data_IF_030662228789
#
_entry.id   IF_030662228789
#
_cell.length_a   1.000
_cell.length_b   1.000
_cell.length_c   1.000
_cell.angle_alpha   90.00
_cell.angle_beta   90.00
_cell.angle_gamma   90.00
#
_symmetry.space_group_name_H-M   'P 1'
#
loop_
_entity.id
_entity.type
_entity.pdbx_description
1 polymer ?
#
# COMPACT_ATOMS: atom_id res chain seq x y z
N UNK A 1 -22.48 24.13 -18.53
CA UNK A 1 -20.79 24.09 -18.65
C UNK A 1 -20.38 24.32 -17.45
N UNK A 2 -19.89 23.26 -16.19
CA UNK A 2 -19.30 23.06 -15.16
C UNK A 2 -18.16 22.67 -15.18
N UNK A 3 -16.82 22.82 -16.05
CA UNK A 3 -15.53 22.27 -16.24
C UNK A 3 -14.49 22.88 -15.28
N UNK A 4 -14.81 23.13 -13.75
CA UNK A 4 -13.82 23.99 -12.79
C UNK A 4 -13.82 22.92 -11.47
N UNK A 5 -13.63 21.89 -11.40
CA UNK A 5 -13.26 21.54 -10.16
C UNK A 5 -12.57 19.99 -9.78
N UNK A 6 -12.36 19.57 -11.31
CA UNK A 6 -11.31 18.37 -11.00
C UNK A 6 -9.73 18.56 -11.09
N UNK A 7 -9.22 20.27 -11.54
CA UNK A 7 -7.99 20.74 -11.21
C UNK A 7 -7.22 20.61 -9.75
N UNK A 8 -8.19 20.34 -8.61
CA UNK A 8 -7.83 21.32 -7.52
C UNK A 8 -6.81 20.04 -6.59
N UNK A 9 -6.99 18.95 -6.94
CA UNK A 9 -5.50 18.05 -6.15
C UNK A 9 -4.00 18.26 -6.70
N UNK A 10 -4.52 18.56 -8.35
CA UNK A 10 -3.21 18.57 -8.80
C UNK A 10 -2.38 20.13 -8.65
N UNK A 11 -2.98 21.08 -8.54
CA UNK A 11 -2.84 22.39 -8.25
C UNK A 11 -2.58 22.95 -6.31
N UNK A 12 -3.04 21.93 -5.74
CA UNK A 12 -2.00 21.52 -4.04
C UNK A 12 -0.84 21.02 -4.58
N UNK A 13 -0.40 19.52 -5.16
CA UNK A 13 0.64 19.22 -5.10
C UNK A 13 1.36 20.63 -5.96
N UNK A 14 1.00 21.17 -6.95
CA UNK A 14 1.39 21.87 -7.36
C UNK A 14 2.00 23.59 -6.39
N UNK A 15 1.72 23.19 -5.63
CA UNK A 15 2.23 24.57 -4.41
C UNK A 15 3.36 24.07 -3.36
N UNK A 16 4.31 23.51 -4.55
CA UNK A 16 5.77 23.52 -3.83
C UNK A 16 5.90 25.13 -3.14
N UNK A 17 6.98 25.15 -2.23
CA UNK A 17 7.53 26.28 -1.73
C UNK A 17 8.38 27.04 -3.33
N UNK A 18 8.40 28.03 -3.28
CA UNK A 18 8.59 28.96 -4.18
C UNK A 18 10.13 28.39 -4.64
N UNK A 19 10.74 28.83 -6.06
CA UNK A 19 12.25 28.56 -6.20
C UNK A 19 12.89 29.00 -5.55
N UNK A 20 13.57 29.25 -4.53
CA UNK A 20 14.55 29.44 -3.50
C UNK A 20 15.03 29.11 -2.09
N UNK A 21 13.69 28.69 -1.91
CA UNK A 21 13.56 27.71 -0.78
C UNK A 21 13.58 26.27 -0.87
N UNK A 22 14.55 25.78 -1.89
CA UNK A 22 15.12 24.17 -1.48
C UNK A 22 15.02 23.95 0.00
N UNK A 23 14.25 22.96 0.34
CA UNK A 23 14.56 22.52 1.60
C UNK A 23 16.20 21.81 2.07
N UNK A 24 16.61 22.06 2.88
CA UNK A 24 18.18 21.86 3.11
C UNK A 24 18.19 19.87 2.77
N UNK A 25 19.28 19.85 2.12
CA UNK A 25 18.97 18.55 1.36
C UNK A 25 19.48 17.95 2.64
N UNK A 26 19.64 16.64 2.90
CA UNK A 26 19.82 16.02 4.67
C UNK A 26 19.14 15.50 5.44
N UNK A 27 17.76 15.69 5.24
CA UNK A 27 16.75 14.88 6.04
C UNK A 27 16.27 13.62 5.43
N UNK A 28 16.39 12.04 5.64
CA UNK A 28 15.82 11.71 5.45
C UNK A 28 14.46 10.91 5.22
N UNK A 29 13.78 12.02 6.33
CA UNK A 29 12.17 11.96 6.71
C UNK A 29 11.93 12.71 5.54
N UNK A 30 12.71 13.87 5.06
CA UNK A 30 12.05 14.66 3.66
C UNK A 30 12.05 13.60 2.33
N UNK A 31 13.09 12.85 2.15
CA UNK A 31 12.62 12.01 1.26
C UNK A 31 11.86 10.61 1.43
N UNK A 32 11.86 10.34 2.47
CA UNK A 32 10.29 9.51 2.81
C UNK A 32 9.25 10.41 2.38
N UNK A 33 8.88 11.29 2.61
CA UNK A 33 7.77 12.49 2.17
C UNK A 33 7.43 12.56 0.97
N UNK A 34 8.65 12.70 0.32
CA UNK A 34 8.29 12.99 -1.47
C UNK A 34 8.08 11.71 -2.11
N UNK A 35 9.03 11.12 -1.67
CA UNK A 35 8.61 9.67 -2.11
C UNK A 35 6.60 8.63 -2.11
N UNK A 36 6.71 8.86 -0.67
CA UNK A 36 4.99 8.73 -0.59
C UNK A 36 4.18 9.75 -1.14
N UNK A 37 4.46 10.90 -1.46
CA UNK A 37 3.61 11.86 -1.77
C UNK A 37 3.83 11.44 -3.77
N UNK A 38 4.64 11.36 -4.48
CA UNK A 38 4.62 10.95 -5.71
C UNK A 38 3.81 9.58 -5.90
N UNK A 39 4.41 8.33 -5.03
CA UNK A 39 3.29 7.29 -4.65
C UNK A 39 1.84 7.88 -5.05
N UNK A 40 1.33 8.29 -3.86
CA UNK A 40 -0.23 9.26 -3.74
C UNK A 40 -0.41 9.87 -5.17
N UNK A 41 0.56 10.69 -5.53
CA UNK A 41 0.12 11.72 -6.89
C UNK A 41 -0.49 10.48 -8.03
N UNK A 42 0.26 8.89 -8.70
CA UNK A 42 0.28 8.56 -9.56
C UNK A 42 -0.82 7.58 -9.21
N UNK A 43 -0.98 7.09 -8.05
CA UNK A 43 -2.43 6.32 -7.41
C UNK A 43 -3.72 7.29 -7.76
N UNK A 44 -3.12 8.60 -8.11
CA UNK A 44 -5.18 9.14 -7.84
C UNK A 44 -5.21 9.68 -9.51
N UNK A 45 -4.19 9.80 -9.82
CA UNK A 45 -4.05 10.28 -11.47
C UNK A 45 -4.32 9.51 -12.18
N UNK A 46 -3.40 8.08 -12.09
CA UNK A 46 -3.50 7.23 -13.09
C UNK A 46 -3.74 5.74 -12.89
N UNK A 47 -5.37 5.69 -14.25
CA UNK A 47 -6.33 4.88 -13.91
C UNK A 47 -5.39 3.36 -13.79
N UNK A 48 -4.10 3.16 -14.77
CA UNK A 48 -3.69 2.01 -14.81
C UNK A 48 -3.16 1.96 -13.50
N UNK A 49 -2.56 2.64 -12.85
CA UNK A 49 -1.95 2.35 -11.21
C UNK A 49 -2.79 1.72 -10.48
N UNK A 50 -4.13 2.38 -10.52
CA UNK A 50 -5.13 1.55 -9.79
C UNK A 50 -5.64 0.26 -10.24
N UNK A 51 -5.66 -0.02 -11.20
CA UNK A 51 -6.19 -1.34 -12.18
C UNK A 51 -4.93 -2.09 -11.28
N UNK A 52 -3.60 -2.17 -11.50
CA UNK A 52 -2.42 -2.89 -10.80
C UNK A 52 -2.53 -2.81 -9.29
N UNK A 53 -2.53 -2.00 -8.79
CA UNK A 53 -2.65 -2.03 -7.10
C UNK A 53 -3.88 -3.15 -6.73
N UNK A 54 -5.15 -3.15 -7.58
CA UNK A 54 -5.93 -3.91 -7.12
C UNK A 54 -5.82 -5.44 -7.51
N UNK A 55 -5.13 -5.29 -8.72
CA UNK A 55 -4.95 -6.70 -9.26
C UNK A 55 -3.99 -7.70 -8.24
N UNK A 56 -2.86 -6.59 -8.05
CA UNK A 56 -1.80 -7.06 -7.05
C UNK A 56 -2.28 -7.44 -5.72
N UNK A 57 -3.04 -6.54 -5.08
CA UNK A 57 -3.76 -6.97 -3.99
C UNK A 57 -4.69 -8.16 -4.23
N UNK A 58 -5.52 -8.47 -4.98
CA UNK A 58 -6.26 -9.42 -5.12
C UNK A 58 -5.41 -10.97 -5.57
N UNK A 59 -4.32 -10.74 -6.31
CA UNK A 59 -3.23 -12.10 -6.43
C UNK A 59 -2.58 -12.59 -5.14
N UNK A 60 -2.17 -11.23 -4.37
CA UNK A 60 -1.61 -11.60 -3.10
C UNK A 60 -2.60 -11.93 -1.93
N UNK A 61 -3.67 -11.77 -1.84
CA UNK A 61 -4.93 -12.47 -1.11
C UNK A 61 -4.60 -13.59 -1.35
N UNK A 62 -5.46 -14.16 -2.97
CA UNK A 62 -5.42 -15.49 -3.42
C UNK A 62 -4.20 -16.14 -2.85
N UNK A 63 -3.52 -15.87 -3.17
CA UNK A 63 -1.85 -16.20 -2.97
C UNK A 63 -2.11 -16.69 -1.37
N UNK A 64 -2.07 -15.79 -0.52
CA UNK A 64 -2.40 -15.86 1.15
C UNK A 64 -3.47 -17.24 0.88
N UNK A 65 -4.71 -17.08 0.48
CA UNK A 65 -5.66 -18.70 0.87
C UNK A 65 -5.09 -19.83 0.33
N UNK A 66 -4.46 -19.88 -0.77
CA UNK A 66 -3.89 -20.89 -1.54
C UNK A 66 -2.90 -21.67 -1.01
N UNK A 67 -2.52 -21.23 0.27
CA UNK A 67 -1.39 -21.86 0.94
C UNK A 67 -0.05 -21.27 -0.01
N UNK A 68 -0.07 -20.57 -0.59
CA UNK A 68 1.69 -20.60 -1.29
C UNK A 68 2.97 -20.55 -0.80
N UNK A 69 3.89 -21.38 -1.01
CA UNK A 69 5.42 -21.43 -0.56
C UNK A 69 6.06 -20.03 -0.20
N UNK A 70 6.71 -19.72 0.66
CA UNK A 70 7.79 -18.48 0.57
C UNK A 70 8.12 -17.92 -0.60
N UNK A 71 8.94 -18.62 -1.37
CA UNK A 71 9.33 -18.74 -2.49
C UNK A 71 8.50 -17.99 -3.48
N UNK A 72 7.00 -18.53 -3.84
CA UNK A 72 6.33 -18.31 -4.79
C UNK A 72 5.38 -16.67 -4.23
N UNK A 73 5.54 -17.19 -2.64
CA UNK A 73 5.04 -15.79 -2.72
C UNK A 73 6.02 -14.13 -3.27
N UNK A 74 7.20 -15.01 -2.48
CA UNK A 74 8.40 -13.61 -3.00
C UNK A 74 8.15 -13.00 -4.30
N UNK A 75 7.98 -14.31 -5.04
CA UNK A 75 8.24 -13.95 -6.88
C UNK A 75 6.67 -13.23 -6.76
N UNK A 76 5.50 -13.49 -6.38
CA UNK A 76 3.90 -12.49 -6.53
C UNK A 76 4.86 -10.89 -5.77
N UNK A 77 4.93 -10.89 -5.24
CA UNK A 77 5.38 -9.68 -4.48
C UNK A 77 6.23 -9.10 -5.24
N UNK A 78 7.76 -9.29 -5.75
CA UNK A 78 8.58 -9.23 -6.63
C UNK A 78 7.77 -8.97 -8.00
N UNK A 79 6.78 -9.49 -8.62
CA UNK A 79 6.20 -9.03 -9.59
C UNK A 79 5.25 -7.82 -9.71
N UNK A 80 4.39 -7.81 -8.87
CA UNK A 80 3.33 -7.01 -8.35
C UNK A 80 4.10 -5.29 -8.21
N UNK A 81 5.10 -5.87 -7.36
CA UNK A 81 6.16 -4.56 -7.17
C UNK A 81 7.40 -3.77 -8.58
N UNK A 82 7.44 -5.09 -9.55
CA UNK A 82 7.72 -4.48 -10.85
C UNK A 82 6.73 -3.99 -11.47
N UNK A 83 5.90 -4.47 -11.72
CA UNK A 83 4.52 -3.52 -12.63
C UNK A 83 4.52 -2.34 -11.93
N UNK A 84 3.94 -2.10 -10.32
CA UNK A 84 3.83 -0.49 -9.83
C UNK A 84 5.36 0.27 -10.30
N UNK A 85 6.66 -0.06 -9.86
CA UNK A 85 7.34 0.38 -10.43
C UNK A 85 7.49 0.97 -12.31
N UNK A 86 7.33 0.19 -13.01
CA UNK A 86 7.57 0.51 -13.88
C UNK A 86 6.18 1.26 -14.00
N UNK A 87 5.08 1.64 -13.95
CA UNK A 87 3.99 2.43 -14.30
C UNK A 87 4.23 3.53 -13.72
N UNK A 88 5.23 4.03 -12.42
CA UNK A 88 5.78 5.14 -11.97
C UNK A 88 6.41 5.25 -12.66
N UNK A 89 7.57 4.67 -13.18
CA UNK A 89 8.16 5.44 -14.60
C UNK A 89 7.95 5.68 -15.58
N UNK A 90 6.49 5.08 -16.34
CA UNK A 90 6.00 5.64 -17.14
C UNK A 90 5.05 6.84 -16.83
N UNK A 91 4.74 6.65 -15.84
CA UNK A 91 4.00 8.47 -15.29
C UNK A 91 4.69 9.62 -15.40
N UNK A 92 6.09 9.24 -14.33
CA UNK A 92 7.44 9.95 -14.65
C UNK A 92 7.80 11.08 -15.81
N UNK A 93 7.80 9.47 -16.99
CA UNK A 93 8.16 9.92 -18.27
C UNK A 93 6.85 11.09 -18.81
N UNK A 94 6.06 10.47 -19.03
CA UNK A 94 4.88 11.44 -19.39
C UNK A 94 4.71 12.68 -18.77
N UNK A 95 4.10 12.81 -17.85
CA UNK A 95 4.64 14.33 -16.74
C UNK A 95 5.92 14.87 -16.95
N UNK A 96 6.80 14.46 -16.64
CA UNK A 96 8.27 15.04 -17.68
C UNK A 96 8.50 15.92 -19.24
N UNK A 97 8.10 15.06 -19.99
CA UNK A 97 7.33 15.75 -21.59
C UNK A 97 6.75 16.37 -21.28
N UNK A 98 5.37 16.16 -21.11
CA UNK A 98 4.45 17.06 -21.30
C UNK A 98 4.43 18.78 -20.17
N UNK A 99 5.62 18.62 -19.60
CA UNK A 99 5.58 19.61 -19.17
C UNK A 99 6.92 20.70 -19.76
N UNK A 100 7.50 19.79 -20.87
CA UNK A 100 8.40 20.88 -21.79
C UNK A 100 8.31 20.82 -22.83
N UNK A 101 7.21 19.53 -23.43
CA UNK A 101 6.81 20.08 -24.77
C UNK A 101 5.64 19.88 -25.13
N UNK A 102 4.93 21.13 -25.68
CA UNK A 102 3.51 21.28 -25.60
C UNK A 102 3.21 21.22 -26.81
N UNK A 103 3.14 20.63 -28.04
CA UNK A 103 3.36 21.21 -29.30
C UNK A 103 3.66 19.37 -29.66
N UNK A 104 2.79 18.83 -30.22
CA UNK A 104 3.22 17.45 -31.13
C UNK A 104 4.36 16.90 -31.80
N UNK A 105 5.65 16.09 -31.15
CA UNK A 105 6.67 15.82 -31.39
C UNK A 105 6.84 14.14 -31.82
N UNK A 106 7.01 13.70 -32.99
CA UNK A 106 7.25 12.52 -33.18
C UNK A 106 8.13 11.26 -32.14
N UNK A 107 9.19 12.08 -31.77
CA UNK A 107 10.32 11.41 -30.51
C UNK A 107 9.89 11.05 -28.85
N UNK A 108 8.76 12.26 -29.21
CA UNK A 108 8.06 12.38 -27.71
C UNK A 108 6.75 11.00 -27.97
N UNK A 109 6.24 10.92 -28.62
CA UNK A 109 5.43 9.80 -29.18
C UNK A 109 6.02 8.51 -28.89
N UNK A 110 7.44 8.35 -29.27
CA UNK A 110 7.90 7.13 -29.39
C UNK A 110 8.50 7.23 -27.52
N UNK A 111 9.02 7.64 -27.08
CA UNK A 111 9.71 8.25 -25.86
C UNK A 111 8.25 7.55 -24.86
N UNK A 112 6.74 7.73 -24.68
CA UNK A 112 5.67 7.36 -24.07
C UNK A 112 5.39 6.13 -24.52
N UNK A 113 5.28 5.60 -25.70
CA UNK A 113 5.03 4.73 -26.21
C UNK A 113 5.78 3.61 -25.51
N UNK A 114 7.11 3.97 -25.75
CA UNK A 114 8.08 2.73 -25.33
C UNK A 114 8.19 2.68 -23.26
N UNK A 115 7.73 3.35 -22.86
CA UNK A 115 7.35 3.75 -21.48
C UNK A 115 6.12 2.50 -21.30
N UNK A 116 5.33 3.00 -21.85
CA UNK A 116 4.08 1.99 -21.85
C UNK A 116 4.06 0.51 -22.08
N UNK A 117 5.42 0.61 -23.26
CA UNK A 117 5.76 -0.93 -23.68
C UNK A 117 6.14 -1.19 -22.26
N UNK A 118 7.04 -1.36 -21.76
CA UNK A 118 7.61 -1.81 -20.59
C UNK A 118 6.76 -2.18 -19.34
N UNK A 119 5.27 -1.22 -18.98
CA UNK A 119 4.49 -1.63 -18.23
C UNK A 119 3.89 -2.62 -18.84
N UNK A 120 3.64 -2.93 -20.11
CA UNK A 120 2.65 -4.25 -20.15
C UNK A 120 3.97 -5.39 -20.89
N UNK A 121 5.06 -4.91 -20.60
CA UNK A 121 5.93 -5.96 -20.02
C UNK A 121 5.76 -6.73 -18.91
N UNK A 122 5.89 -5.96 -17.94
CA UNK A 122 6.00 -6.36 -16.68
C UNK A 122 4.67 -7.07 -16.01
N UNK A 123 3.64 -6.30 -16.48
CA UNK A 123 2.27 -6.94 -16.35
C UNK A 123 2.01 -8.36 -16.77
N UNK A 124 2.06 -8.71 -18.08
CA UNK A 124 2.53 -9.94 -19.11
C UNK A 124 3.22 -10.77 -17.70
N UNK A 125 4.35 -10.27 -17.49
CA UNK A 125 5.07 -11.27 -16.66
C UNK A 125 4.42 -11.55 -15.18
N UNK A 126 4.14 -10.31 -14.72
CA UNK A 126 3.06 -10.62 -13.61
C UNK A 126 2.21 -11.63 -14.18
N UNK A 127 1.43 -11.78 -14.74
CA UNK A 127 0.02 -12.48 -15.05
C UNK A 127 0.93 -14.01 -15.15
N UNK A 128 2.22 -14.03 -15.90
CA UNK A 128 2.46 -15.63 -16.08
C UNK A 128 3.07 -15.94 -14.94
N UNK A 129 3.42 -15.21 -14.16
CA UNK A 129 4.28 -15.49 -12.86
C UNK A 129 2.68 -16.03 -11.44
N UNK A 130 1.68 -15.14 -11.43
CA UNK A 130 0.72 -15.04 -11.06
C UNK A 130 -0.21 -17.04 -11.59
N UNK A 131 -0.52 -16.77 -12.81
CA UNK A 131 -1.04 -18.06 -13.22
C UNK A 131 -0.17 -19.31 -12.87
N UNK A 132 1.20 -19.43 -13.32
CA UNK A 132 2.22 -20.69 -12.89
C UNK A 132 2.03 -20.42 -11.44
N UNK A 133 2.26 -19.61 -10.25
CA UNK A 133 1.72 -20.32 -9.17
C UNK A 133 0.71 -20.71 -8.60
N UNK A 134 -0.55 -20.32 -8.84
CA UNK A 134 -1.87 -20.16 -8.78
C UNK A 134 -2.71 -21.39 -8.92
N UNK A 135 -2.22 -21.59 -10.21
CA UNK A 135 -3.41 -23.14 -11.63
C UNK A 135 -3.00 -23.81 -10.75
N UNK A 136 -2.02 -24.46 -10.11
CA UNK A 136 -1.75 -25.96 -9.53
C UNK A 136 -3.08 -25.51 -8.47
N UNK A 137 -2.68 -24.70 -7.40
CA UNK A 137 -3.42 -24.67 -6.65
C UNK A 137 -4.83 -24.56 -6.52
N UNK A 138 -5.71 -23.99 -7.73
CA UNK A 138 -6.39 -23.56 -7.78
C UNK A 138 -7.58 -24.97 -8.48
N UNK A 139 -6.67 -25.90 -9.30
CA UNK A 139 -6.92 -27.00 -10.15
C UNK A 139 -7.50 -28.44 -8.56
N UNK A 140 -6.33 -28.05 -7.77
CA UNK A 140 -6.40 -29.15 -6.38
C UNK A 140 -7.49 -28.64 -5.43
N UNK A 141 -8.10 -29.62 -5.72
CA UNK A 141 -9.39 -28.82 -4.22
C UNK A 141 -8.55 -28.98 -3.11
N UNK A 142 -8.95 -28.33 -2.36
CA UNK A 142 -8.23 -28.06 -0.58
C UNK A 142 -8.43 -28.95 0.35
N UNK A 143 -7.39 -29.66 0.03
CA UNK A 143 -6.96 -30.56 1.47
C UNK A 143 -5.77 -29.15 1.85
N UNK A 144 -5.21 -28.42 1.61
CA UNK A 144 -4.45 -27.33 2.18
C UNK A 144 -5.01 -26.53 3.17
N UNK A 145 -6.40 -25.84 2.81
CA UNK A 145 -6.77 -25.13 3.74
C UNK A 145 -7.44 -25.55 5.29
N UNK A 146 -7.02 -26.69 5.23
CA UNK A 146 -7.74 -27.20 6.97
C UNK A 146 -6.47 -27.33 7.55
N UNK A 147 -5.33 -27.55 7.08
CA UNK A 147 -4.28 -28.11 7.74
C UNK A 147 -3.33 -26.69 7.96
N UNK A 148 -2.90 -25.81 7.00
CA UNK A 148 -2.29 -24.67 7.24
C UNK A 148 -2.63 -23.73 8.52
N UNK A 149 -3.74 -23.90 9.15
CA UNK A 149 -4.82 -23.16 10.32
C UNK A 149 -3.91 -23.32 11.63
N UNK A 150 -2.89 -24.28 11.87
CA UNK A 150 -2.49 -24.58 13.08
C UNK A 150 -0.94 -23.87 13.53
N UNK A 151 -0.51 -23.32 12.18
CA UNK A 151 0.69 -22.71 12.51
C UNK A 151 1.13 -21.14 12.30
N UNK A 152 0.39 -20.17 12.70
CA UNK A 152 0.44 -19.04 11.85
C UNK A 152 2.09 -18.47 11.66
N UNK A 153 2.77 -18.55 10.78
CA UNK A 153 3.89 -18.27 10.47
C UNK A 153 4.42 -16.65 10.45
N UNK A 154 5.26 -16.38 11.34
CA UNK A 154 6.07 -14.94 11.13
C UNK A 154 5.91 -14.06 10.32
N UNK A 155 5.78 -14.65 8.86
CA UNK A 155 5.59 -13.85 8.09
C UNK A 155 4.15 -13.25 7.68
N UNK A 156 2.73 -14.01 8.24
CA UNK A 156 1.69 -13.29 8.05
C UNK A 156 1.55 -12.03 8.95
N UNK A 157 2.64 -11.97 10.21
CA UNK A 157 2.02 -10.66 10.67
C UNK A 157 2.77 -9.59 9.80
N UNK A 158 4.13 -9.78 8.85
CA UNK A 158 4.77 -8.64 8.30
C UNK A 158 3.67 -8.77 6.91
N UNK A 159 3.35 -9.31 6.54
CA UNK A 159 2.16 -9.64 5.15
C UNK A 159 0.92 -8.31 5.90
N UNK A 160 -0.11 -9.04 7.18
CA UNK A 160 -0.89 -8.30 7.65
C UNK A 160 -0.52 -6.97 7.69
N UNK A 161 0.53 -6.00 8.26
CA UNK A 161 1.02 -4.99 8.17
C UNK A 161 1.93 -4.60 7.03
N UNK A 162 1.86 -5.10 6.10
CA UNK A 162 2.23 -4.42 4.59
C UNK A 162 0.66 -4.10 4.47
N UNK A 163 -0.05 -5.01 3.87
CA UNK A 163 -1.44 -4.82 3.40
C UNK A 163 -2.07 -3.78 4.19
N UNK A 164 -2.12 -3.20 5.45
CA UNK A 164 -3.01 -2.78 6.31
C UNK A 164 -2.61 -0.96 5.47
N UNK A 165 -0.57 -0.80 5.56
CA UNK A 165 -0.15 0.15 4.95
C UNK A 165 -0.69 0.01 3.76
N UNK A 166 -0.77 -0.43 2.89
CA UNK A 166 -1.14 0.01 1.07
C UNK A 166 -2.57 0.17 1.56
N UNK A 167 -3.66 -0.60 2.37
CA UNK A 167 -4.93 -0.19 2.56
C UNK A 167 -4.98 1.12 3.16
N UNK A 168 -4.48 1.79 3.84
CA UNK A 168 -4.33 2.85 4.21
C UNK A 168 -3.99 4.09 3.17
N UNK A 169 -2.90 3.80 2.66
CA UNK A 169 -2.59 5.01 1.57
C UNK A 169 -3.53 4.68 0.76
N UNK A 170 -4.32 3.99 0.07
CA UNK A 170 -5.26 3.44 -0.83
C UNK A 170 -6.37 4.57 -0.56
N UNK A 171 -6.54 4.14 0.60
CA UNK A 171 -7.96 4.84 1.11
C UNK A 171 -7.68 6.59 1.43
N UNK A 172 -6.76 6.93 1.83
CA UNK A 172 -6.30 8.40 1.77
C UNK A 172 -5.89 9.04 0.05
N UNK A 173 -5.25 8.24 -0.78
CA UNK A 173 -5.36 8.45 -2.02
C UNK A 173 -7.23 8.46 -2.39
N UNK A 174 -8.21 7.53 -2.19
CA UNK A 174 -9.72 8.07 -2.41
C UNK A 174 -10.39 9.34 -2.03
N UNK A 175 -10.15 9.32 -1.04
CA UNK A 175 -10.86 9.82 -0.17
C UNK A 175 -10.50 11.43 -0.40
N UNK A 176 -9.00 11.77 -0.34
CA UNK A 176 -8.45 13.15 -0.85
C UNK A 176 -8.02 13.87 0.15
N UNK A 177 -8.20 13.60 1.24
CA UNK A 177 -7.44 14.32 2.92
C UNK A 177 -6.45 13.86 3.01
N UNK A 178 -5.67 15.02 3.53
CA UNK A 178 -4.59 14.69 4.17
C UNK A 178 -3.25 14.29 3.22
N UNK A 179 -2.09 14.38 4.13
CA UNK A 179 -0.72 13.72 3.18
C UNK A 179 -0.93 12.18 3.86
N UNK A 180 0.30 12.16 3.13
CA UNK A 180 0.27 10.17 3.23
C UNK A 180 1.27 9.88 4.94
N UNK A 181 2.04 10.76 5.49
CA UNK A 181 2.53 10.81 7.05
C UNK A 181 1.98 11.92 7.70
N UNK A 182 1.04 12.69 7.05
CA UNK A 182 0.55 14.23 8.04
C UNK A 182 -0.82 14.28 7.99
N UNK A 183 -1.98 14.15 9.19
CA UNK A 183 -3.49 14.04 8.97
C UNK A 183 -4.24 13.28 8.39
N UNK A 184 -5.40 13.15 7.60
CA UNK A 184 -6.12 12.93 6.66
C UNK A 184 -6.68 11.37 7.29
N UNK A 185 -7.83 11.02 6.51
CA UNK A 185 -8.28 9.71 7.13
C UNK A 185 -8.23 8.68 6.40
N UNK A 186 -7.61 7.24 7.02
CA UNK A 186 -7.66 6.96 8.67
C UNK A 186 -6.28 7.45 8.95
N UNK A 187 -6.11 7.43 10.21
CA UNK A 187 -4.66 7.40 10.97
C UNK A 187 -3.88 6.27 10.22
N UNK A 188 -2.67 6.21 9.70
CA UNK A 188 -1.89 5.55 9.15
C UNK A 188 -1.10 4.61 10.47
N UNK A 189 -0.57 5.75 11.71
CA UNK A 189 0.02 5.11 12.70
C UNK A 189 -0.81 4.54 13.57
N UNK A 190 -1.82 4.93 13.83
CA UNK A 190 -3.24 4.03 14.68
C UNK A 190 -3.04 2.61 13.87
N UNK A 191 -3.32 2.63 12.52
CA UNK A 191 -3.88 1.35 11.59
C UNK A 191 -2.45 0.61 11.71
N UNK A 192 -1.75 1.02 11.88
CA UNK A 192 -0.20 0.40 11.72
C UNK A 192 0.59 -0.25 13.64
N UNK A 193 0.13 0.59 14.03
CA UNK A 193 -0.06 -0.04 16.04
C UNK A 193 -1.09 -0.86 16.30
N UNK A 194 -2.18 -1.29 15.58
CA UNK A 194 -3.37 -1.43 16.30
C UNK A 194 -3.54 -3.04 15.28
N UNK A 195 -2.86 -2.89 13.86
CA UNK A 195 -2.44 -3.95 13.61
C UNK A 195 -0.95 -5.18 14.27
N UNK A 196 -0.33 -4.38 14.56
CA UNK A 196 0.22 -4.96 15.24
C UNK A 196 0.32 -5.75 16.81
N UNK A 197 -0.32 -4.64 17.43
CA UNK A 197 -1.30 -5.34 18.62
C UNK A 197 -2.24 -6.30 18.16
N UNK A 198 -2.93 -6.79 17.06
CA UNK A 198 -3.74 -7.61 16.79
C UNK A 198 -3.32 -9.32 16.23
N UNK A 199 -1.64 -8.71 15.74
CA UNK A 199 -1.17 -9.88 15.26
C UNK A 199 -0.32 -10.41 16.49
N UNK A 200 0.30 -9.58 17.51
CA UNK A 200 0.81 -9.87 18.72
C UNK A 200 -0.39 -10.93 19.30
N UNK A 201 -1.28 -10.56 19.49
CA UNK A 201 -2.31 -11.09 20.21
C UNK A 201 -3.15 -12.70 19.70
N UNK A 202 -2.95 -12.48 18.55
CA UNK A 202 -3.21 -14.01 17.68
C UNK A 202 -2.05 -14.65 18.02
N UNK A 203 -0.80 -14.68 17.59
CA UNK A 203 0.16 -15.67 17.25
C UNK A 203 0.68 -15.69 19.20
N UNK A 204 0.29 -14.78 20.00
CA UNK A 204 0.92 -15.51 21.55
C UNK A 204 -0.06 -16.22 22.42
N UNK A 205 -1.78 -16.21 21.74
CA UNK A 205 -2.68 -16.58 22.12
C UNK A 205 -2.72 -17.97 23.26
N UNK A 206 -1.57 -19.06 22.38
CA UNK A 206 -1.42 -20.18 22.97
C UNK A 206 -0.31 -20.01 24.16
N UNK A 207 0.86 -18.76 24.47
CA UNK A 207 1.37 -19.02 25.56
C UNK A 207 1.11 -18.82 27.13
N UNK A 208 1.51 -19.08 27.80
CA UNK A 208 1.21 -19.17 29.38
C UNK A 208 1.40 -17.60 29.84
N UNK A 209 1.69 -16.45 28.98
CA UNK A 209 2.09 -15.05 29.23
C UNK A 209 0.88 -14.04 28.36
N UNK A 210 0.04 -14.66 27.85
CA UNK A 210 -0.64 -14.33 26.27
C UNK A 210 -1.33 -12.68 26.88
N UNK A 211 -1.98 -12.64 27.88
CA UNK A 211 -3.10 -12.00 28.60
C UNK A 211 -2.18 -10.53 29.24
N UNK A 212 -0.85 -10.54 29.74
CA UNK A 212 0.03 -9.83 29.87
C UNK A 212 0.68 -9.20 28.53
N UNK A 213 0.81 -10.14 27.60
CA UNK A 213 1.93 -9.76 26.51
C UNK A 213 0.68 -8.64 26.03
N UNK A 214 -0.03 -9.26 25.45
CA UNK A 214 -1.17 -8.65 24.45
C UNK A 214 -2.09 -7.47 25.32
N UNK A 215 -2.29 -7.10 26.90
CA UNK A 215 -2.00 -6.08 27.57
C UNK A 215 -0.88 -5.02 26.93
N UNK A 216 -0.21 -5.49 27.28
CA UNK A 216 0.85 -4.35 27.31
C UNK A 216 1.43 -3.86 25.64
N UNK A 217 1.23 -4.51 24.51
CA UNK A 217 1.06 -4.26 23.58
C UNK A 217 -0.14 -3.11 22.99
N UNK A 218 -1.36 -3.75 23.37
CA UNK A 218 -2.36 -2.52 23.31
C UNK A 218 -2.12 -1.71 23.91
N UNK A 219 -1.97 -1.17 25.24
CA UNK A 219 -1.31 0.04 25.75
C UNK A 219 -0.33 0.49 25.06
N UNK A 220 0.90 -0.13 24.24
CA UNK A 220 1.71 0.51 23.45
C UNK A 220 0.47 1.22 22.28
N UNK A 221 -0.21 0.29 21.74
CA UNK A 221 -1.03 0.81 20.47
C UNK A 221 -2.00 1.86 20.94
N UNK A 222 -2.25 1.60 22.21
CA UNK A 222 -3.05 3.29 22.60
C UNK A 222 -2.22 4.48 22.97
N UNK A 223 -1.36 4.06 23.21
CA UNK A 223 -0.23 5.62 23.44
C UNK A 223 -0.31 6.17 22.03
N UNK A 224 0.57 5.51 21.17
CA UNK A 224 0.91 5.67 19.89
C UNK A 224 -0.98 6.68 18.90
N UNK A 225 -1.43 5.97 19.48
CA UNK A 225 -2.40 6.61 18.67
C UNK A 225 -3.02 7.81 19.70
N UNK A 226 -3.20 7.89 21.20
CA UNK A 226 -3.13 9.05 21.98
C UNK A 226 -2.45 10.15 21.53
N UNK A 227 -0.95 10.14 20.82
CA UNK A 227 0.32 10.79 20.52
C UNK A 227 0.02 11.63 19.56
N UNK A 228 -1.27 10.92 18.91
CA UNK A 228 -1.93 11.36 17.12
C UNK A 228 -2.54 12.42 17.48
N UNK A 229 -3.27 12.09 18.57
CA UNK A 229 -4.67 12.99 18.80
C UNK A 229 -4.08 14.81 19.77
N UNK A 230 -2.75 14.24 20.04
CA UNK A 230 -2.59 15.05 21.30
C UNK A 230 -1.19 16.19 20.46
N UNK A 231 -0.79 15.53 19.04
CA UNK A 231 0.01 16.26 18.47
C UNK A 231 -0.79 16.71 17.29
N UNK A 232 -2.67 16.92 17.90
CA UNK A 232 -3.44 18.10 16.64
C UNK A 232 -3.16 17.43 15.33
N UNK A 233 -2.35 16.21 14.92
CA UNK A 233 -2.08 15.66 13.22
C UNK A 233 -3.32 15.37 12.84
N UNK A 234 -4.14 14.28 13.96
CA UNK A 234 -4.92 13.81 13.27
C UNK A 234 -6.42 14.03 14.64
N UNK A 235 -7.48 14.14 14.15
CA UNK A 235 -8.94 13.72 14.82
C UNK A 235 -8.83 12.60 15.42
N UNK A 236 -9.80 12.45 16.40
CA UNK A 236 -10.14 10.98 17.15
C UNK A 236 -10.30 10.31 16.59
N UNK A 237 -11.88 10.53 15.28
CA UNK A 237 -12.58 9.78 14.18
C UNK A 237 -11.13 8.85 13.66
N UNK A 238 -10.40 9.91 13.08
CA UNK A 238 -8.84 9.33 12.12
C UNK A 238 -8.89 8.12 12.21
N UNK A 239 -8.24 8.54 14.11
CA UNK A 239 -7.24 7.56 14.66
C UNK A 239 -8.17 6.04 15.02
N UNK A 240 -9.56 6.24 15.53
CA UNK A 240 -10.02 5.08 15.81
C UNK A 240 -10.29 4.43 14.48
N UNK A 241 -10.78 5.24 13.35
CA UNK A 241 -10.86 4.55 11.94
C UNK A 241 -9.53 3.53 11.49
N UNK A 242 -8.73 4.65 11.87
CA UNK A 242 -7.25 3.70 11.41
C UNK A 242 -7.17 2.23 12.40
N UNK A 243 -7.63 2.27 13.73
CA UNK A 243 -7.37 1.21 14.29
C UNK A 243 -8.27 0.43 14.19
N UNK A 244 -9.47 0.85 13.98
CA UNK A 244 -10.25 -0.80 13.36
C UNK A 244 -9.80 -1.20 11.84
N UNK A 245 -9.29 -0.13 11.39
CA UNK A 245 -8.93 -0.66 9.55
C UNK A 245 -7.79 -1.58 10.09
N UNK A 246 -6.35 -1.44 10.87
CA UNK A 246 -5.70 -2.29 11.22
C UNK A 246 -5.75 -3.64 11.84
N UNK A 247 -6.55 -3.17 13.02
CA UNK A 247 -6.85 -4.87 13.85
C UNK A 247 -7.90 -5.54 13.24
N UNK A 248 -8.69 -5.02 11.80
CA UNK A 248 -9.72 -5.67 11.55
C UNK A 248 -8.78 -6.20 9.98
N UNK A 249 -8.38 -5.70 9.36
CA UNK A 249 -7.44 -6.39 8.10
C UNK A 249 -6.37 -7.57 8.66
N UNK A 250 -5.96 -7.29 10.12
CA UNK A 250 -5.06 -7.96 10.58
C UNK A 250 -5.72 -9.54 10.94
N UNK A 251 -6.94 -9.21 11.59
CA UNK A 251 -8.09 -10.03 12.09
C UNK A 251 -8.67 -11.45 11.09
N UNK A 252 -8.64 -10.69 10.03
CA UNK A 252 -8.67 -11.51 8.82
C UNK A 252 -8.11 -12.01 7.69
N UNK A 253 -7.19 -11.58 7.96
CA UNK A 253 -5.69 -12.35 7.58
C UNK A 253 -5.29 -13.20 8.39
N UNK A 254 -5.48 -13.63 9.43
CA UNK A 254 -5.09 -14.71 10.39
C UNK A 254 -6.36 -15.41 10.38
N UNK A 255 -7.71 -14.58 9.97
CA UNK A 255 -8.95 -16.34 10.03
C UNK A 255 -8.42 -16.65 8.51
N UNK A 256 -8.06 -16.20 7.70
CA UNK A 256 -8.01 -17.27 6.56
C UNK A 256 -7.13 -17.93 6.61
N UNK A 257 -5.40 -17.50 7.11
CA UNK A 257 -4.34 -17.99 7.13
C UNK A 257 -4.13 -18.89 8.32
N UNK A 258 -4.99 -18.72 9.93
CA UNK A 258 -4.79 -19.31 11.13
C UNK A 258 -6.04 -19.72 11.31
#
# INVERSE_FOLDING_TARGET
VSGGDDQRPVQRLLRRPRPGALPRQGSLRWSFTWALEGIVFVLRTQRNMQLHVFGGVVVLVLALMLGVSRLELLALVGAVGLVLVAEMFNTAIEATVDAVITTYHPLVKVAKDVAAGAVLIAAACAVSIAYLVLYGRLTEPSRSLLSGARQAPTHVVVIALGITVLAVIAIKAYVGRGTPLRGGFPSGHAAAAFAAWMAITLVVAPWNHAALITTLAFLMALLVAQSRVEAGIHSSVEVVSGAVLGAGVTLLLFQIWG
#
